data_IF_142833625147
#
_entry.id   IF_142833625147
#
_cell.length_a   1.000
_cell.length_b   1.000
_cell.length_c   1.000
_cell.angle_alpha   90.00
_cell.angle_beta   90.00
_cell.angle_gamma   90.00
#
_symmetry.space_group_name_H-M   'P 1'
#
loop_
_entity.id
_entity.type
_entity.pdbx_description
1 polymer ?
#
# COMPACT_ATOMS: atom_id res chain seq x y z
N UNK A 1 10.82 -28.62 12.85
CA UNK A 1 10.02 -28.22 11.28
C UNK A 1 9.87 -26.60 11.46
N UNK A 2 10.67 -25.53 11.26
CA UNK A 2 10.30 -24.10 11.14
C UNK A 2 8.62 -24.00 10.77
N UNK A 3 7.95 -23.36 11.42
CA UNK A 3 7.10 -22.57 10.96
C UNK A 3 6.69 -21.92 10.02
N UNK A 4 5.59 -22.34 9.28
CA UNK A 4 5.33 -21.53 7.68
C UNK A 4 5.33 -19.91 8.01
N UNK A 5 4.31 -19.94 8.98
CA UNK A 5 4.28 -18.35 9.48
C UNK A 5 4.69 -17.77 10.45
N UNK A 6 4.77 -16.64 10.77
CA UNK A 6 4.67 -16.42 12.62
C UNK A 6 3.38 -15.24 12.44
N UNK A 7 2.39 -15.23 11.57
CA UNK A 7 1.67 -14.39 11.28
C UNK A 7 -0.01 -15.07 10.98
N UNK A 8 -0.27 -15.91 12.42
CA UNK A 8 -1.73 -16.63 12.17
C UNK A 8 -3.06 -16.21 11.57
N UNK A 9 -2.96 -14.95 11.98
CA UNK A 9 -3.93 -13.82 11.96
C UNK A 9 -3.75 -12.46 11.13
N UNK A 10 -3.96 -12.37 10.07
CA UNK A 10 -3.46 -11.17 9.50
C UNK A 10 -4.12 -10.33 9.76
N UNK A 11 -5.86 -10.36 9.93
CA UNK A 11 -6.13 -9.17 10.21
C UNK A 11 -5.68 -8.46 11.80
N UNK A 12 -4.97 -8.75 12.51
CA UNK A 12 -4.24 -7.94 13.64
C UNK A 12 -3.64 -6.74 13.04
N UNK A 13 -3.09 -7.22 11.74
CA UNK A 13 -2.49 -6.57 10.97
C UNK A 13 -2.94 -5.40 9.67
N UNK A 14 -3.90 -5.96 8.99
CA UNK A 14 -4.09 -5.50 7.68
C UNK A 14 -5.41 -5.81 7.46
N UNK A 15 -6.55 -4.69 7.23
CA UNK A 15 -7.66 -5.06 7.00
C UNK A 15 -8.38 -4.22 6.06
N UNK A 16 -9.49 -4.91 5.29
CA UNK A 16 -10.54 -4.31 4.27
C UNK A 16 -11.71 -4.21 4.67
N UNK A 17 -12.47 -2.88 4.93
CA UNK A 17 -13.19 -2.20 5.73
C UNK A 17 -13.92 -1.58 4.71
N UNK A 18 -15.25 -2.42 4.48
CA UNK A 18 -16.45 -1.79 3.68
C UNK A 18 -17.47 -0.91 4.46
N UNK A 19 -18.05 0.65 3.95
CA UNK A 19 -19.09 1.31 5.03
C UNK A 19 -19.50 2.12 4.03
N UNK A 20 -21.24 1.98 4.85
CA UNK A 20 -21.85 3.07 3.72
C UNK A 20 -21.73 4.53 4.78
N UNK A 21 -21.49 5.79 3.65
CA UNK A 21 -21.82 6.77 4.41
C UNK A 21 -22.99 7.36 5.06
N UNK A 22 -23.30 8.04 6.46
CA UNK A 22 -24.40 8.91 6.53
C UNK A 22 -24.69 10.78 6.57
N UNK A 23 -23.40 11.16 5.98
CA UNK A 23 -23.74 12.21 6.11
C UNK A 23 -23.22 13.19 6.89
N UNK A 24 -22.99 11.93 8.80
CA UNK A 24 -22.96 12.66 9.82
C UNK A 24 -21.72 11.89 10.39
N UNK A 25 -20.69 12.42 11.30
CA UNK A 25 -19.90 11.51 12.17
C UNK A 25 -20.37 10.85 12.73
N UNK A 26 -19.39 9.37 12.96
CA UNK A 26 -19.53 8.09 12.86
C UNK A 26 -18.58 7.02 13.04
N UNK A 27 -18.59 6.32 13.47
CA UNK A 27 -17.37 5.00 13.75
C UNK A 27 -17.36 4.31 12.92
N UNK A 28 -16.56 4.07 12.05
CA UNK A 28 -16.25 2.53 11.55
C UNK A 28 -15.61 1.84 12.02
N UNK A 29 -15.97 0.58 12.70
CA UNK A 29 -15.73 -0.11 13.77
C UNK A 29 -15.08 -1.41 13.13
N UNK A 30 -14.07 -2.11 12.64
CA UNK A 30 -13.84 -3.55 12.01
C UNK A 30 -14.79 -4.56 12.41
N UNK A 31 -15.66 -4.99 11.42
CA UNK A 31 -17.18 -5.85 11.43
C UNK A 31 -16.34 -7.38 11.05
N UNK A 32 -15.75 -7.56 12.28
CA UNK A 32 -15.12 -9.22 12.19
C UNK A 32 -14.67 -9.63 13.37
N UNK A 33 -14.76 -10.97 13.93
CA UNK A 33 -15.06 -11.11 14.94
C UNK A 33 -13.68 -11.73 15.53
N UNK A 34 -12.38 -11.62 14.52
CA UNK A 34 -11.95 -11.85 15.54
C UNK A 34 -10.53 -11.40 15.92
N UNK A 35 -10.29 -10.03 16.08
CA UNK A 35 -9.20 -9.38 16.41
C UNK A 35 -9.17 -7.78 16.28
N UNK A 36 -9.52 -7.24 17.57
CA UNK A 36 -9.56 -5.62 17.47
C UNK A 36 -8.13 -4.57 17.07
N UNK A 37 -8.48 -4.18 16.06
CA UNK A 37 -7.55 -2.97 15.26
C UNK A 37 -7.29 -1.60 15.36
N UNK A 38 -6.06 -1.43 16.18
CA UNK A 38 -6.04 0.59 15.87
C UNK A 38 -5.17 0.27 14.62
N UNK A 39 -5.66 1.04 13.14
CA UNK A 39 -4.59 1.33 11.73
C UNK A 39 -3.69 2.58 12.43
N UNK A 40 -2.90 2.39 11.87
CA UNK A 40 -1.48 3.46 11.23
C UNK A 40 -1.82 3.74 10.31
N UNK A 41 -2.60 3.63 9.17
CA UNK A 41 -2.47 4.23 7.94
C UNK A 41 -4.09 3.66 7.80
N UNK A 42 -4.76 4.75 7.05
CA UNK A 42 -6.09 4.70 6.81
C UNK A 42 -6.34 5.04 5.05
N UNK A 43 -6.48 4.22 4.29
CA UNK A 43 -6.85 4.42 2.64
C UNK A 43 -8.20 4.29 2.46
N UNK A 44 -8.68 5.42 1.93
CA UNK A 44 -10.31 5.81 1.74
C UNK A 44 -10.99 6.03 0.54
N UNK A 45 -11.26 5.00 -0.17
CA UNK A 45 -12.25 5.20 -1.66
C UNK A 45 -13.68 5.10 -1.42
N UNK A 46 -14.23 6.48 -2.04
CA UNK A 46 -15.17 6.02 -2.59
C UNK A 46 -15.82 5.40 -3.86
N UNK A 47 -16.71 4.43 -3.92
CA UNK A 47 -15.93 3.41 -5.17
C UNK A 47 -17.87 3.72 -6.20
N UNK A 48 -18.60 4.55 -5.72
CA UNK A 48 -19.71 4.66 -6.78
C UNK A 48 -19.96 6.12 -6.86
N UNK A 49 -18.53 7.01 -7.29
CA UNK A 49 -18.60 7.80 -8.18
C UNK A 49 -17.62 8.57 -8.13
N UNK A 50 -17.44 9.82 -9.02
CA UNK A 50 -15.94 10.54 -9.15
C UNK A 50 -15.58 11.17 -8.23
N UNK A 51 -14.86 11.18 -7.36
CA UNK A 51 -14.23 11.50 -6.14
C UNK A 51 -12.34 11.01 -6.29
N UNK A 52 -11.77 12.17 -5.43
CA UNK A 52 -10.61 11.33 -5.03
C UNK A 52 -10.14 10.60 -4.21
N UNK A 53 -9.23 10.08 -3.65
CA UNK A 53 -8.50 8.52 -2.78
C UNK A 53 -8.22 9.75 -1.62
N UNK A 54 -8.55 9.08 -0.40
CA UNK A 54 -7.90 9.80 0.71
C UNK A 54 -6.64 8.89 1.67
N UNK A 55 -5.70 9.37 2.07
CA UNK A 55 -4.75 8.33 2.91
C UNK A 55 -4.03 9.27 4.20
N UNK A 56 -4.90 8.71 5.26
CA UNK A 56 -4.19 9.18 6.14
C UNK A 56 -3.63 8.14 6.79
N UNK A 57 -2.70 8.77 8.31
CA UNK A 57 -1.77 8.04 9.45
C UNK A 57 -2.07 8.17 10.45
N UNK A 58 -1.63 7.63 11.49
CA UNK A 58 -0.69 8.66 12.64
C UNK A 58 -0.40 9.02 13.34
N UNK A 59 1.22 8.99 12.46
CA UNK A 59 2.12 10.52 12.47
C UNK A 59 1.79 11.59 12.17
N UNK A 60 1.45 11.80 10.80
CA UNK A 60 0.85 13.29 10.49
C UNK A 60 -0.90 13.15 11.57
N UNK A 61 -1.59 12.71 11.73
CA UNK A 61 -2.50 12.22 12.57
C UNK A 61 -3.98 12.84 11.83
N UNK A 62 -4.61 12.66 12.57
CA UNK A 62 -6.18 12.90 12.10
C UNK A 62 -6.32 14.39 11.68
N UNK A 63 -7.37 14.36 10.36
CA UNK A 63 -7.44 15.51 9.67
C UNK A 63 -6.87 16.11 8.25
N UNK A 64 -5.40 15.07 8.79
CA UNK A 64 -4.08 15.22 8.02
C UNK A 64 -4.23 14.51 6.37
N UNK A 65 -4.79 14.73 5.42
CA UNK A 65 -5.38 13.82 4.36
C UNK A 65 -4.00 13.78 3.20
N UNK A 66 -3.96 13.18 2.36
CA UNK A 66 -2.80 12.58 0.76
C UNK A 66 -4.03 12.26 0.19
N UNK A 67 -3.79 13.01 -1.05
CA UNK A 67 -4.40 12.01 -2.18
C UNK A 67 -3.58 11.21 -2.80
N UNK A 68 -3.38 9.78 -2.75
CA UNK A 68 -2.81 8.94 -3.54
C UNK A 68 -3.15 9.32 -5.34
N UNK A 69 -3.83 9.80 -5.53
CA UNK A 69 -4.32 9.86 -6.87
C UNK A 69 -4.16 11.51 -7.57
N UNK A 70 -3.10 12.02 -6.54
CA UNK A 70 -2.97 13.59 -7.22
C UNK A 70 -1.56 13.91 -6.83
N UNK A 71 -1.09 15.20 -6.77
CA UNK A 71 0.05 15.62 -6.67
C UNK A 71 0.48 16.75 -5.49
N UNK A 72 -1.00 17.18 -5.29
CA UNK A 72 -1.06 17.74 -4.27
C UNK A 72 -0.36 17.47 -2.62
N UNK A 73 -0.21 18.90 -2.41
CA UNK A 73 0.68 18.57 -0.90
C UNK A 73 -0.25 18.21 0.40
N UNK A 74 0.13 18.15 1.69
CA UNK A 74 -1.07 17.62 2.74
C UNK A 74 -1.89 18.49 2.71
N UNK A 75 -3.38 17.91 2.99
CA UNK A 75 -4.46 18.82 3.00
C UNK A 75 -4.33 18.71 4.97
N UNK A 76 -5.74 19.76 5.10
CA UNK A 76 -6.32 19.66 6.00
C UNK A 76 -7.74 20.26 6.20
N UNK A 77 -8.49 19.12 6.76
CA UNK A 77 -9.56 18.92 6.71
C UNK A 77 -10.33 18.33 7.68
N UNK A 78 -10.96 18.98 8.76
CA UNK A 78 -11.15 18.41 10.09
C UNK A 78 -12.43 17.51 10.15
N UNK A 79 -13.70 17.16 8.92
CA UNK A 79 -14.46 16.59 8.55
C UNK A 79 -14.55 15.60 7.67
N UNK A 80 -12.81 15.22 7.42
CA UNK A 80 -12.75 13.92 6.80
C UNK A 80 -12.48 13.16 8.36
N UNK A 81 -11.36 12.45 8.12
CA UNK A 81 -10.93 11.48 9.47
C UNK A 81 -10.83 11.75 10.60
N UNK A 82 -11.11 11.72 11.37
CA UNK A 82 -11.76 12.39 12.90
C UNK A 82 -10.58 11.76 13.60
N UNK A 83 -10.44 10.59 14.12
CA UNK A 83 -10.31 9.33 15.26
C UNK A 83 -9.49 8.11 14.32
N UNK A 84 -8.19 7.76 15.37
CA UNK A 84 -7.86 6.44 14.86
C UNK A 84 -8.36 5.63 16.24
N UNK A 85 -9.35 4.65 15.31
CA UNK A 85 -10.33 3.95 16.83
C UNK A 85 -9.73 3.00 17.50
N UNK A 86 -9.41 2.45 18.48
CA UNK A 86 -9.00 1.25 18.90
C UNK A 86 -9.05 -0.19 18.57
N UNK A 87 -10.61 0.06 17.83
CA UNK A 87 -10.69 -1.09 16.18
C UNK A 87 -11.45 -0.36 15.41
N UNK A 88 -10.84 0.15 14.60
CA UNK A 88 -11.04 0.97 13.00
C UNK A 88 -11.09 2.66 13.56
N UNK A 89 -11.71 3.39 12.88
CA UNK A 89 -11.03 4.32 12.42
C UNK A 89 -13.20 5.53 12.86
N UNK A 90 -13.06 7.08 12.74
CA UNK A 90 -13.65 7.68 12.36
C UNK A 90 -13.86 8.74 11.27
N UNK A 91 -14.68 8.37 10.55
CA UNK A 91 -15.42 9.47 9.67
C UNK A 91 -16.07 10.78 9.98
N UNK A 92 -15.69 11.76 9.49
CA UNK A 92 -16.69 13.50 9.97
C UNK A 92 -18.17 13.61 8.88
N UNK A 93 -17.98 14.64 8.57
CA UNK A 93 -19.74 15.13 7.34
C UNK A 93 -18.74 15.15 5.89
N UNK A 94 -17.90 14.91 6.15
CA UNK A 94 -16.99 15.66 4.66
C UNK A 94 -17.77 14.71 3.56
N UNK A 95 -18.45 14.84 2.72
CA UNK A 95 -18.88 14.47 1.25
C UNK A 95 -17.71 13.71 0.40
N UNK A 96 -16.64 13.88 1.07
CA UNK A 96 -15.59 13.31 0.20
C UNK A 96 -15.47 11.86 0.23
N UNK A 97 -15.59 11.56 1.90
CA UNK A 97 -15.51 9.62 2.39
C UNK A 97 -16.91 9.77 3.01
N UNK A 98 -17.79 10.54 3.58
CA UNK A 98 -18.80 10.04 3.71
C UNK A 98 -20.15 11.00 3.40
N UNK A 99 -20.25 10.88 2.50
CA UNK A 99 -21.46 11.78 1.49
C UNK A 99 -22.64 10.31 2.10
N UNK A 100 -23.96 10.69 2.13
CA UNK A 100 -25.17 9.69 2.88
C UNK A 100 -25.80 8.62 1.62
N UNK A 101 -25.54 7.53 2.08
CA UNK A 101 -25.98 6.52 1.06
C UNK A 101 -24.47 5.72 0.09
N UNK A 102 -23.34 6.92 0.59
CA UNK A 102 -22.27 6.67 -0.33
C UNK A 102 -21.88 5.10 -0.23
N UNK A 103 -20.72 4.58 -1.32
CA UNK A 103 -20.38 3.06 -0.78
C UNK A 103 -19.04 3.52 -0.80
N UNK A 104 -18.49 3.13 0.28
CA UNK A 104 -16.99 3.20 0.42
C UNK A 104 -16.09 2.11 0.72
N UNK A 105 -15.08 2.06 0.85
CA UNK A 105 -13.93 1.07 0.81
C UNK A 105 -12.65 1.69 1.65
N UNK A 106 -12.08 1.41 2.83
CA UNK A 106 -11.00 1.73 3.56
C UNK A 106 -9.85 0.08 3.91
N UNK A 107 -8.79 0.47 3.11
CA UNK A 107 -8.24 -0.56 3.58
C UNK A 107 -6.98 0.15 4.61
N UNK A 108 -6.65 -0.58 5.29
CA UNK A 108 -6.32 0.05 6.70
C UNK A 108 -5.19 -0.96 7.11
N UNK A 109 -3.84 -0.62 7.45
CA UNK A 109 -2.67 -1.37 7.88
C UNK A 109 -2.16 -0.78 9.16
N UNK A 110 -1.73 -1.73 9.94
CA UNK A 110 -1.01 -0.91 11.92
C UNK A 110 0.62 -1.41 11.44
N UNK A 111 0.47 -0.03 11.97
CA UNK A 111 2.41 -0.21 12.56
C UNK A 111 2.48 -0.54 13.87
N UNK A 112 2.49 1.19 14.51
CA UNK A 112 1.81 0.54 15.83
C UNK A 112 3.25 0.81 16.83
N UNK A 113 4.93 1.16 16.54
CA UNK A 113 5.58 1.23 17.16
C UNK A 113 6.02 2.66 17.07
N UNK A 114 6.14 3.37 17.81
CA UNK A 114 7.05 4.82 17.87
C UNK A 114 7.77 5.09 18.67
N UNK A 115 8.98 3.87 19.07
CA UNK A 115 9.95 4.32 19.68
C UNK A 115 11.26 2.82 19.10
N UNK A 116 12.30 3.07 19.52
CA UNK A 116 13.71 2.39 19.21
C UNK A 116 13.89 2.24 17.65
N UNK A 117 13.98 3.23 16.85
CA UNK A 117 14.70 3.61 15.56
C UNK A 117 16.12 3.48 16.03
N UNK A 118 17.06 2.37 14.86
CA UNK A 118 18.08 2.61 14.58
C UNK A 118 18.69 3.66 13.42
N UNK A 119 19.31 4.64 14.37
CA UNK A 119 20.04 6.45 13.51
C UNK A 119 20.70 6.35 13.42
N UNK A 120 21.92 5.52 13.91
CA UNK A 120 23.60 5.10 13.84
C UNK A 120 23.90 5.29 12.56
N UNK A 121 24.51 6.68 12.14
CA UNK A 121 25.06 6.33 10.44
C UNK A 121 23.92 6.88 9.23
N UNK A 122 22.81 6.97 10.21
CA UNK A 122 21.90 7.87 9.61
C UNK A 122 22.35 9.56 9.31
N UNK A 123 22.02 10.18 7.84
CA UNK A 123 22.21 11.47 7.47
C UNK A 123 21.08 12.30 8.19
N UNK A 124 19.91 11.66 8.25
CA UNK A 124 18.55 12.43 8.40
C UNK A 124 17.72 11.26 9.27
N UNK A 125 17.62 11.70 10.31
CA UNK A 125 17.03 11.70 11.38
C UNK A 125 15.49 11.58 11.21
N UNK A 126 14.98 10.34 11.72
CA UNK A 126 13.51 10.61 11.45
C UNK A 126 12.67 11.22 12.06
N UNK A 127 11.55 12.48 12.08
CA UNK A 127 11.11 13.86 12.57
C UNK A 127 10.22 12.68 13.79
N UNK A 128 9.09 11.61 12.89
CA UNK A 128 8.57 10.61 13.41
C UNK A 128 8.40 9.76 13.31
N UNK A 129 7.82 8.68 13.77
CA UNK A 129 7.78 7.14 13.04
C UNK A 129 7.19 6.23 13.71
N UNK A 130 5.75 5.21 12.98
CA UNK A 130 5.19 4.41 13.27
C UNK A 130 5.88 2.94 12.51
N UNK A 131 5.91 2.05 12.92
CA UNK A 131 6.69 0.46 12.34
C UNK A 131 6.08 -0.80 13.64
N UNK A 132 6.00 -1.74 12.43
CA UNK A 132 5.91 -3.08 12.99
C UNK A 132 6.00 -4.09 12.23
N UNK A 133 8.00 -4.38 12.84
CA UNK A 133 8.65 -5.62 12.21
C UNK A 133 7.77 -6.68 12.15
N UNK A 134 7.07 -7.01 13.13
CA UNK A 134 6.49 -8.16 12.34
C UNK A 134 5.92 -8.61 11.54
N UNK A 135 4.89 -7.05 11.10
CA UNK A 135 3.77 -7.22 9.68
C UNK A 135 4.59 -6.82 8.58
N UNK A 136 5.98 -6.08 8.76
CA UNK A 136 6.81 -5.37 7.46
C UNK A 136 6.55 -4.16 7.25
N UNK A 137 6.12 -3.87 7.83
CA UNK A 137 5.15 -2.29 8.01
C UNK A 137 6.00 -0.79 8.84
N UNK A 138 6.65 0.06 7.84
CA UNK A 138 6.97 1.70 8.35
C UNK A 138 6.35 2.59 8.00
N UNK A 139 6.35 3.69 8.67
CA UNK A 139 5.89 4.74 8.09
C UNK A 139 6.75 5.35 8.73
N UNK A 140 7.80 6.88 8.12
CA UNK A 140 8.68 7.21 8.21
C UNK A 140 8.29 8.89 8.03
N UNK A 141 8.39 9.89 8.89
CA UNK A 141 8.62 11.18 8.59
C UNK A 141 9.86 11.69 8.57
N UNK A 142 10.28 12.27 7.76
CA UNK A 142 11.14 13.07 8.16
C UNK A 142 11.69 14.54 7.38
N UNK A 143 12.36 14.85 7.52
CA UNK A 143 12.51 16.41 6.34
C UNK A 143 14.11 16.38 5.94
N UNK A 144 13.78 16.62 4.15
CA UNK A 144 14.70 16.42 3.36
C UNK A 144 15.90 17.19 3.75
N UNK A 145 16.87 16.79 3.05
CA UNK A 145 18.55 17.97 2.98
C UNK A 145 19.05 17.86 2.05
N UNK A 146 18.42 17.73 0.62
CA UNK A 146 18.83 18.22 -0.63
C UNK A 146 20.45 17.84 -0.85
N UNK A 147 21.00 16.72 0.21
CA UNK A 147 21.83 15.85 -0.28
C UNK A 147 21.70 14.70 -1.05
N UNK A 148 23.08 14.47 -2.07
CA UNK A 148 22.73 13.12 -2.25
C UNK A 148 23.60 12.46 -1.49
N UNK A 149 22.72 11.16 -1.86
CA UNK A 149 23.50 9.64 -1.46
C UNK A 149 23.04 10.07 0.35
N UNK A 150 21.79 10.40 0.94
CA UNK A 150 21.48 10.56 2.58
C UNK A 150 21.14 9.20 2.69
N UNK A 151 21.51 8.40 3.65
CA UNK A 151 20.92 7.40 4.47
C UNK A 151 19.53 7.84 5.30
N UNK A 152 18.33 7.21 5.14
CA UNK A 152 17.32 7.38 6.20
C UNK A 152 16.63 6.18 6.92
N UNK A 153 16.80 6.42 8.55
CA UNK A 153 16.48 4.80 9.32
C UNK A 153 15.17 4.96 8.81
N UNK A 154 14.53 3.07 8.77
CA UNK A 154 12.96 2.84 8.69
C UNK A 154 12.37 1.66 9.71
N UNK A 155 13.71 1.17 10.39
CA UNK A 155 13.01 0.31 11.53
C UNK A 155 12.33 -1.07 11.39
N UNK A 156 12.35 -1.09 9.76
CA UNK A 156 11.86 -2.71 9.82
C UNK A 156 12.74 -4.17 10.15
N UNK A 157 14.05 -3.50 10.46
CA UNK A 157 14.94 -4.73 10.54
C UNK A 157 14.86 -5.98 9.52
N UNK A 158 14.28 -5.64 8.29
CA UNK A 158 14.81 -6.50 6.57
C UNK A 158 14.53 -5.11 5.85
N UNK A 159 15.12 -5.91 4.68
CA UNK A 159 15.18 -5.48 3.29
C UNK A 159 13.81 -4.32 3.12
N UNK A 160 13.15 -3.68 2.68
CA UNK A 160 11.93 -2.57 2.03
C UNK A 160 11.87 -3.63 0.42
N UNK A 161 10.75 -3.96 0.27
CA UNK A 161 10.39 -4.95 -1.37
C UNK A 161 9.83 -3.64 -1.78
N UNK A 162 9.15 -2.65 -0.73
CA UNK A 162 8.50 -1.59 -1.49
C UNK A 162 8.30 -0.27 -0.92
N UNK A 163 8.59 1.11 -1.26
CA UNK A 163 8.54 2.01 -0.60
C UNK A 163 8.20 3.15 -1.45
N UNK A 164 6.95 3.73 -0.92
CA UNK A 164 6.36 4.79 -1.24
C UNK A 164 6.48 6.38 -0.45
N UNK A 165 7.01 7.19 -1.10
CA UNK A 165 7.17 8.23 -0.98
C UNK A 165 7.00 9.30 -1.25
N UNK A 166 5.75 10.74 -0.52
CA UNK A 166 5.31 11.41 -0.34
C UNK A 166 5.82 13.00 0.40
N UNK A 167 6.08 14.19 -0.88
CA UNK A 167 6.56 15.27 -0.30
C UNK A 167 5.30 16.15 0.53
N UNK A 168 4.95 16.57 1.71
CA UNK A 168 4.31 16.87 2.23
C UNK A 168 3.76 18.08 2.55
N UNK A 169 4.68 19.19 1.69
CA UNK A 169 4.32 20.57 2.19
C UNK A 169 4.35 21.45 0.20
N UNK A 170 4.73 20.59 -0.68
CA UNK A 170 5.06 21.51 -2.07
C UNK A 170 3.99 19.97 -3.01
N UNK A 171 3.45 20.53 -3.95
CA UNK A 171 2.75 19.86 -4.79
C UNK A 171 3.94 18.64 -5.82
N UNK A 172 4.01 17.83 -5.70
CA UNK A 172 4.75 16.49 -5.98
C UNK A 172 4.42 15.27 -6.52
N UNK A 173 5.00 14.21 -7.25
CA UNK A 173 4.47 13.20 -7.16
C UNK A 173 4.74 12.01 -6.55
N UNK A 174 4.28 10.80 -6.24
CA UNK A 174 4.09 9.90 -5.46
C UNK A 174 5.31 8.46 -5.88
N UNK A 175 6.73 9.20 -5.48
CA UNK A 175 7.80 8.11 -5.77
C UNK A 175 7.86 6.57 -5.16
N UNK A 176 7.98 5.53 -6.45
CA UNK A 176 7.98 3.97 -5.52
C UNK A 176 8.93 3.46 -6.31
N UNK A 177 9.61 3.13 -5.31
CA UNK A 177 10.65 1.72 -5.47
C UNK A 177 9.68 0.61 -5.54
N UNK A 178 10.19 -0.71 -5.89
CA UNK A 178 9.68 -1.95 -6.04
C UNK A 178 10.91 -2.72 -6.20
N UNK A 179 10.84 -3.58 -5.72
CA UNK A 179 12.01 -4.32 -6.07
C UNK A 179 12.37 -5.51 -7.11
N UNK A 180 11.12 -5.43 -7.66
CA UNK A 180 10.62 -6.26 -9.07
C UNK A 180 10.82 -5.37 -9.89
N UNK A 181 10.84 -3.97 -9.94
CA UNK A 181 10.31 -3.27 -11.22
C UNK A 181 11.53 -3.82 -12.69
N UNK A 182 12.54 -3.93 -12.28
CA UNK A 182 13.55 -4.25 -12.76
C UNK A 182 14.58 -5.27 -12.41
N UNK A 183 15.64 -5.81 -13.01
CA UNK A 183 17.09 -6.80 -12.34
C UNK A 183 17.78 -5.73 -11.42
N UNK A 184 17.86 -4.57 -11.59
CA UNK A 184 18.52 -3.37 -11.32
C UNK A 184 17.52 -2.20 -10.52
N UNK A 185 16.83 -2.46 -9.87
CA UNK A 185 15.14 -2.02 -9.54
C UNK A 185 15.83 0.03 -8.73
N UNK A 186 17.10 -0.02 -8.04
CA UNK A 186 17.58 1.00 -7.15
C UNK A 186 17.67 2.32 -8.59
N UNK A 187 17.61 1.43 -9.71
CA UNK A 187 18.16 3.00 -11.17
C UNK A 187 16.86 3.43 -11.23
N UNK A 188 15.74 2.70 -10.82
CA UNK A 188 14.20 2.90 -11.57
C UNK A 188 13.20 3.47 -10.43
N UNK A 189 12.53 4.15 -10.83
CA UNK A 189 10.97 4.26 -9.83
C UNK A 189 9.83 4.21 -10.88
N UNK A 190 8.44 4.10 -9.89
CA UNK A 190 7.77 3.90 -10.47
C UNK A 190 6.77 4.93 -10.01
N UNK A 191 5.35 5.57 -10.71
CA UNK A 191 4.77 6.79 -9.93
C UNK A 191 3.48 6.50 -8.94
N UNK A 192 3.24 6.45 -8.18
CA UNK A 192 1.63 5.86 -7.52
C UNK A 192 0.25 6.54 -8.03
N UNK A 193 0.71 7.92 -8.61
CA UNK A 193 -0.36 8.96 -8.46
C UNK A 193 -0.25 8.85 -10.34
N UNK A 194 0.40 8.16 -11.04
CA UNK A 194 0.58 8.01 -12.64
C UNK A 194 0.18 6.95 -13.20
N UNK A 195 0.05 6.74 -14.52
CA UNK A 195 0.20 5.65 -15.14
C UNK A 195 1.31 5.25 -16.71
N UNK A 196 2.29 6.15 -15.92
CA UNK A 196 3.85 6.00 -16.78
C UNK A 196 4.42 4.68 -16.55
N UNK A 197 4.90 4.03 -17.28
CA UNK A 197 6.13 3.43 -17.61
C UNK A 197 7.16 3.60 -16.26
N UNK A 198 8.12 2.66 -15.75
CA UNK A 198 9.19 2.86 -15.13
C UNK A 198 10.06 3.87 -15.53
N UNK A 199 10.64 4.73 -15.01
CA UNK A 199 11.30 5.55 -15.17
C UNK A 199 12.35 5.63 -14.59
N UNK A 200 14.02 5.84 -15.73
CA UNK A 200 15.30 5.31 -15.51
C UNK A 200 15.75 6.86 -14.70
N UNK A 201 15.81 6.85 -13.72
CA UNK A 201 16.72 8.03 -12.53
C UNK A 201 17.75 7.71 -11.32
N UNK A 202 18.79 8.24 -11.15
CA UNK A 202 18.91 7.90 -9.57
C UNK A 202 18.24 7.78 -8.27
N UNK A 203 16.58 8.36 -8.72
CA UNK A 203 16.52 9.14 -6.98
C UNK A 203 16.60 8.27 -5.77
N UNK A 204 16.89 6.73 -5.98
CA UNK A 204 17.15 5.74 -4.73
C UNK A 204 18.76 5.62 -4.88
N UNK A 205 19.57 6.57 -5.78
CA UNK A 205 20.99 6.83 -5.84
C UNK A 205 21.42 5.55 -6.16
N UNK A 206 20.89 4.45 -6.72
CA UNK A 206 21.33 3.44 -7.75
C UNK A 206 22.30 2.11 -6.51
N UNK A 207 21.48 2.95 -5.24
CA UNK A 207 22.12 1.65 -4.31
C UNK A 207 20.27 0.94 -3.65
N UNK A 208 20.86 -0.30 -3.06
CA UNK A 208 19.60 -0.98 -3.22
C UNK A 208 19.26 -0.83 -1.24
N UNK A 209 18.54 -0.68 -1.06
CA UNK A 209 17.64 -0.64 0.76
C UNK A 209 18.88 -1.49 1.37
N UNK A 210 18.61 -1.20 2.66
CA UNK A 210 19.47 -1.99 3.68
C UNK A 210 18.21 -2.77 4.85
N UNK A 211 18.36 -3.60 5.71
CA UNK A 211 17.69 -3.67 6.52
C UNK A 211 17.28 -3.05 8.08
N UNK A 212 18.20 -1.78 7.46
CA UNK A 212 18.29 -0.45 8.63
C UNK A 212 17.79 0.90 7.83
N UNK A 213 18.44 1.19 6.67
CA UNK A 213 18.35 2.70 5.97
C UNK A 213 17.82 1.93 4.12
N UNK A 214 17.18 3.37 3.91
CA UNK A 214 16.70 3.42 2.28
C UNK A 214 17.86 4.61 2.12
N UNK A 215 18.17 4.66 0.84
CA UNK A 215 19.02 5.52 0.47
C UNK A 215 18.26 6.60 -0.97
N UNK A 216 18.62 7.32 -0.76
CA UNK A 216 18.01 8.63 -2.14
C UNK A 216 18.97 9.58 -2.54
N UNK A 217 18.55 10.25 -3.02
CA UNK A 217 19.57 11.31 -4.23
C UNK A 217 18.93 12.50 -3.78
N UNK A 218 19.10 13.52 -4.39
CA UNK A 218 18.70 15.01 -4.29
C UNK A 218 17.84 15.63 -4.90
N UNK A 219 16.58 14.27 -5.64
CA UNK A 219 15.44 14.84 -6.04
C UNK A 219 14.38 15.40 -5.41
N UNK A 220 13.74 16.33 -5.53
CA UNK A 220 12.72 16.68 -4.82
C UNK A 220 11.73 15.89 -4.77
N UNK A 221 11.69 15.01 -5.34
CA UNK A 221 10.12 14.22 -4.87
C UNK A 221 10.36 13.08 -3.63
N UNK A 222 12.00 12.63 -3.13
CA UNK A 222 12.28 12.21 -2.20
C UNK A 222 12.70 12.58 -1.08
N UNK A 223 13.46 14.50 -1.47
CA UNK A 223 14.43 14.87 -0.43
C UNK A 223 14.80 15.79 -0.68
N UNK A 224 13.46 16.73 -1.00
CA UNK A 224 14.11 18.16 -0.77
C UNK A 224 14.46 18.75 0.19
N UNK A 225 15.14 19.94 0.69
CA UNK A 225 15.96 20.66 0.99
C UNK A 225 15.24 21.38 2.11
N UNK A 226 15.03 20.71 3.40
CA UNK A 226 13.96 21.94 4.16
C UNK A 226 12.71 21.38 4.21
N UNK A 227 12.16 20.48 3.92
CA UNK A 227 10.66 20.15 3.04
C UNK A 227 10.41 18.35 4.20
N UNK A 228 9.19 18.60 4.65
CA UNK A 228 8.58 17.30 5.15
C UNK A 228 8.42 16.77 4.26
N UNK A 229 8.70 15.39 4.55
CA UNK A 229 8.64 13.61 3.95
C UNK A 229 7.65 12.82 4.11
N UNK A 230 6.78 11.91 3.44
CA UNK A 230 6.17 11.02 4.45
C UNK A 230 6.90 9.37 3.54
N UNK A 231 7.47 8.54 4.23
CA UNK A 231 7.76 7.41 3.50
C UNK A 231 6.90 6.21 3.78
N UNK A 232 5.95 5.21 3.14
CA UNK A 232 5.30 4.17 3.37
C UNK A 232 6.48 3.26 3.14
N UNK A 233 7.03 1.98 4.02
CA UNK A 233 8.04 0.87 3.62
C UNK A 233 7.08 -0.46 3.80
N UNK A 234 7.48 -1.46 2.93
CA UNK A 234 7.16 -2.88 3.52
C UNK A 234 8.12 -3.64 2.66
N UNK A 235 8.02 -4.78 3.87
CA UNK A 235 8.83 -5.98 3.43
C UNK A 235 7.54 -7.45 3.31
N UNK A 236 8.24 -7.87 2.77
CA UNK A 236 7.50 -9.32 2.59
C UNK A 236 7.42 -9.82 3.65
N UNK A 237 6.79 -10.87 4.17
CA UNK A 237 6.91 -11.61 5.55
C UNK A 237 6.13 -12.70 5.14
N UNK A 238 6.65 -14.16 5.39
CA UNK A 238 6.27 -15.14 4.64
C UNK A 238 4.90 -15.72 5.74
N UNK A 239 3.41 -16.37 4.65
CA UNK A 239 1.73 -16.69 4.69
C UNK A 239 1.13 -15.26 5.17
N UNK A 240 1.94 -13.71 4.85
CA UNK A 240 1.49 -12.86 5.57
C UNK A 240 0.88 -11.50 4.49
N UNK A 241 2.38 -11.29 3.49
CA UNK A 241 2.91 -9.98 2.48
C UNK A 241 3.51 -10.20 1.80
N UNK A 242 3.31 -10.31 0.51
CA UNK A 242 4.38 -10.93 -0.65
C UNK A 242 4.36 -9.35 -1.85
N UNK A 243 5.61 -9.25 -1.78
CA UNK A 243 6.13 -8.00 -2.82
C UNK A 243 6.32 -8.87 -3.68
N UNK A 244 6.18 -8.75 -5.57
CA UNK A 244 6.99 -9.65 -6.52
C UNK A 244 6.85 -9.09 -7.60
N UNK A 245 6.83 -9.73 -8.24
CA UNK A 245 6.96 -9.62 -10.53
C UNK A 245 6.11 -10.99 -10.34
N UNK A 246 5.52 -10.70 -11.96
CA UNK A 246 5.65 -11.77 -12.80
C UNK A 246 5.36 -11.10 -14.20
N UNK A 247 5.44 -12.25 -15.23
CA UNK A 247 5.34 -11.74 -17.15
C UNK A 247 4.01 -12.13 -17.34
N UNK A 248 4.01 -10.95 -17.75
CA UNK A 248 2.14 -10.84 -18.59
C UNK A 248 2.20 -12.43 -19.63
N UNK A 249 1.17 -13.07 -20.00
CA UNK A 249 1.41 -14.11 -20.82
C UNK A 249 0.42 -13.90 -22.58
N UNK A 250 -0.66 -12.94 -22.13
CA UNK A 250 -1.21 -12.57 -23.48
C UNK A 250 -2.67 -13.23 -23.35
N UNK A 251 -2.78 -14.22 -22.38
CA UNK A 251 -3.58 -15.19 -22.56
C UNK A 251 -4.48 -14.92 -21.56
N UNK A 252 -6.19 -15.19 -21.81
CA UNK A 252 -6.87 -15.49 -20.79
C UNK A 252 -6.96 -16.69 -19.36
N UNK A 253 -6.03 -17.74 -19.52
CA UNK A 253 -5.81 -18.48 -18.52
C UNK A 253 -4.65 -18.06 -18.35
N UNK A 254 -4.12 -16.88 -17.81
CA UNK A 254 -2.93 -15.80 -17.43
C UNK A 254 -1.93 -16.67 -16.65
N UNK A 255 -1.32 -15.64 -16.23
CA UNK A 255 -0.25 -16.03 -14.80
C UNK A 255 -0.62 -16.24 -13.56
N UNK A 256 -0.12 -17.46 -12.68
CA UNK A 256 -0.86 -18.04 -11.42
C UNK A 256 0.43 -17.27 -10.84
N UNK A 257 0.11 -16.60 -9.83
CA UNK A 257 0.97 -16.29 -8.96
C UNK A 257 1.34 -16.65 -7.58
N UNK A 258 1.89 -17.37 -7.36
CA UNK A 258 1.94 -17.87 -5.59
C UNK A 258 2.38 -17.04 -4.64
N UNK A 259 1.45 -16.76 -3.50
CA UNK A 259 2.09 -15.84 -2.81
C UNK A 259 2.28 -16.76 -1.25
N UNK A 260 1.52 -18.00 -1.02
CA UNK A 260 1.57 -18.85 -0.27
C UNK A 260 0.55 -18.26 1.21
N UNK A 261 -0.74 -17.40 0.93
CA UNK A 261 -1.66 -17.27 1.57
C UNK A 261 -2.53 -16.57 0.20
N UNK A 262 -4.33 -17.00 0.94
CA UNK A 262 -4.83 -16.32 0.43
C UNK A 262 -5.04 -15.23 0.51
N UNK A 263 -5.33 -14.05 -0.51
CA UNK A 263 -5.20 -12.58 -0.33
C UNK A 263 -6.72 -12.07 0.24
N UNK A 264 -6.11 -11.02 0.99
CA UNK A 264 -7.23 -9.97 1.17
C UNK A 264 -6.68 -8.88 0.20
N UNK A 265 -5.82 -8.81 -0.45
CA UNK A 265 -5.37 -7.56 -1.30
C UNK A 265 -4.47 -7.48 -2.08
N UNK A 266 -4.83 -6.88 -3.54
CA UNK A 266 -3.63 -7.30 -4.46
C UNK A 266 -3.79 -5.89 -5.07
N UNK A 267 -2.27 -5.45 -5.32
CA UNK A 267 -2.51 -3.96 -5.81
C UNK A 267 -1.50 -4.69 -7.28
N UNK A 268 -0.98 -4.16 -8.70
CA UNK A 268 -0.13 -4.32 -9.60
C UNK A 268 -0.40 -3.42 -10.44
N UNK A 269 0.82 -3.14 -10.84
CA UNK A 269 1.56 -2.51 -11.79
C UNK A 269 2.20 -2.78 -13.06
N UNK A 270 2.03 -2.71 -14.55
CA UNK A 270 2.68 -2.80 -15.46
C UNK A 270 3.98 -2.17 -15.30
N UNK A 271 5.00 -2.32 -15.64
CA UNK A 271 6.31 -1.63 -14.81
C UNK A 271 7.09 -0.92 -16.29
N UNK A 272 6.27 -1.61 -17.39
CA UNK A 272 6.86 -1.71 -18.93
C UNK A 272 6.39 -0.39 -20.03
N UNK A 273 5.26 -0.61 -19.56
CA UNK A 273 4.28 0.34 -20.25
C UNK A 273 2.89 1.32 -19.58
N UNK A 274 3.12 2.52 -20.48
CA UNK A 274 1.80 3.48 -19.80
C UNK A 274 -0.08 2.26 -19.61
N UNK A 275 0.23 2.44 -18.52
CA UNK A 275 -1.04 1.48 -17.75
C UNK A 275 -1.56 1.87 -16.37
N UNK A 276 -2.35 2.04 -15.87
CA UNK A 276 -3.06 2.49 -14.32
C UNK A 276 -2.42 1.72 -13.81
N UNK A 277 -2.34 1.56 -12.13
CA UNK A 277 -2.49 0.85 -11.32
C UNK A 277 -3.36 -0.38 -11.19
N UNK A 278 -4.09 -1.05 -10.67
CA UNK A 278 -5.06 -1.85 -9.92
C UNK A 278 -5.01 -2.38 -8.22
N UNK A 279 -6.34 -2.37 -8.00
CA UNK A 279 -6.05 -2.57 -6.54
C UNK A 279 -8.07 -3.50 -6.38
N UNK A 280 -7.23 -4.31 -5.94
CA UNK A 280 -8.24 -5.64 -5.93
C UNK A 280 -8.16 -6.04 -4.41
N UNK A 281 -9.35 -6.37 -4.19
CA UNK A 281 -9.32 -6.88 -2.59
C UNK A 281 -10.70 -7.82 -2.50
N UNK A 282 -10.90 -8.81 -1.24
CA UNK A 282 -11.64 -9.57 -1.48
C UNK A 282 -12.99 -9.42 -0.35
N UNK A 283 -13.56 -7.83 -0.15
CA UNK A 283 -14.44 -7.68 0.44
C UNK A 283 -15.62 -6.90 -0.70
N UNK A 284 -15.14 -6.23 -1.53
CA UNK A 284 -16.18 -6.10 -2.69
C UNK A 284 -16.76 -6.89 -3.17
N UNK A 285 -18.04 -6.86 -3.75
CA UNK A 285 -18.86 -7.74 -4.63
C UNK A 285 -18.22 -8.72 -5.68
N UNK A 286 -18.30 -10.14 -5.15
CA UNK A 286 -18.26 -10.55 -6.28
C UNK A 286 -17.21 -11.30 -6.32
N UNK A 287 -16.84 -12.35 -5.44
CA UNK A 287 -15.99 -13.56 -4.89
C UNK A 287 -15.34 -13.96 -6.27
N UNK A 288 -14.23 -14.20 -6.91
CA UNK A 288 -14.25 -14.60 -8.63
C UNK A 288 -14.84 -14.85 -9.55
N UNK A 289 -14.53 -14.35 -10.37
CA UNK A 289 -15.61 -13.37 -11.54
C UNK A 289 -16.24 -12.60 -11.75
N UNK A 290 -16.25 -11.75 -10.56
CA UNK A 290 -16.62 -10.29 -10.08
C UNK A 290 -15.60 -9.49 -9.69
N UNK A 291 -14.59 -9.20 -10.00
CA UNK A 291 -13.85 -8.50 -8.93
C UNK A 291 -13.28 -7.22 -9.08
N UNK A 292 -14.21 -6.72 -9.38
CA UNK A 292 -14.28 -4.97 -9.07
C UNK A 292 -13.04 -4.21 -8.57
N UNK A 293 -12.62 -3.43 -9.35
CA UNK A 293 -11.55 -2.47 -9.32
C UNK A 293 -11.45 -1.21 -9.49
N UNK A 294 -10.37 -0.80 -8.40
CA UNK A 294 -10.06 0.29 -8.29
C UNK A 294 -8.73 0.92 -8.90
N UNK A 295 -8.79 2.21 -9.12
CA UNK A 295 -7.07 2.57 -9.51
C UNK A 295 -6.82 3.48 -8.61
N UNK A 296 -5.46 2.97 -7.64
CA UNK A 296 -5.22 4.39 -6.89
C UNK A 296 -4.40 5.71 -7.88
N UNK A 297 -4.20 5.93 -8.86
CA UNK A 297 -3.99 6.60 -9.84
C UNK A 297 -5.25 7.64 -10.34
N UNK A 298 -6.44 7.31 -9.87
CA UNK A 298 -7.77 7.63 -10.91
C UNK A 298 -8.92 8.08 -9.62
N UNK A 299 -9.32 8.86 -10.31
CA UNK A 299 -10.77 9.27 -9.36
C UNK A 299 -12.11 8.61 -9.66
N UNK A 300 -12.37 7.64 -11.10
CA UNK A 300 -13.45 6.90 -11.64
C UNK A 300 -14.29 5.99 -10.52
N UNK A 301 -15.43 5.68 -10.42
CA UNK A 301 -16.45 4.68 -9.90
C UNK A 301 -15.41 3.75 -10.04
N UNK A 302 -15.50 2.79 -9.42
CA UNK A 302 -15.10 1.42 -9.45
C UNK A 302 -15.54 0.18 -10.50
N UNK A 303 -15.02 -0.19 -11.56
CA UNK A 303 -14.65 -0.81 -12.70
C UNK A 303 -15.63 -2.15 -12.36
N UNK A 304 -16.03 -2.69 -13.27
CA UNK A 304 -16.87 -3.73 -13.26
C UNK A 304 -15.91 -5.17 -13.94
N UNK A 305 -14.59 -4.51 -14.30
CA UNK A 305 -13.68 -5.59 -14.92
C UNK A 305 -12.99 -6.87 -14.27
N UNK A 306 -13.14 -8.10 -14.75
CA UNK A 306 -12.92 -9.24 -13.92
C UNK A 306 -11.47 -9.78 -13.92
N UNK A 307 -10.42 -9.21 -13.51
CA UNK A 307 -8.82 -9.36 -14.28
C UNK A 307 -8.16 -9.92 -13.39
N UNK A 308 -8.75 -10.89 -12.25
CA UNK A 308 -8.41 -11.54 -11.02
C UNK A 308 -8.74 -12.42 -10.51
N UNK A 309 -8.59 -13.52 -10.78
CA UNK A 309 -9.11 -14.27 -8.95
C UNK A 309 -8.62 -14.53 -8.12
N UNK A 310 -9.07 -13.99 -6.75
CA UNK A 310 -7.81 -14.34 -5.81
C UNK A 310 -8.36 -16.34 -5.32
N UNK A 311 -7.48 -16.50 -5.21
CA UNK A 311 -6.90 -18.01 -4.68
C UNK A 311 -6.84 -18.15 -2.97
N UNK A 312 -6.58 -19.75 -2.97
CA UNK A 312 -6.42 -20.22 -1.69
C UNK A 312 -4.60 -19.76 -1.24
N UNK A 313 -4.27 -19.57 -2.24
CA UNK A 313 -2.23 -19.55 -1.90
C UNK A 313 -1.72 -18.70 -3.08
N UNK A 314 -2.74 -17.53 -3.58
CA UNK A 314 -2.08 -16.91 -4.70
C UNK A 314 -3.67 -16.10 -5.46
N UNK A 315 -3.06 -15.35 -6.44
CA UNK A 315 -4.12 -14.98 -7.40
C UNK A 315 -3.85 -15.46 -8.88
N UNK A 316 -5.00 -15.33 -9.84
CA UNK A 316 -4.63 -15.67 -11.17
C UNK A 316 -5.16 -14.50 -12.15
N UNK A 317 -4.09 -14.50 -13.14
CA UNK A 317 -4.39 -13.69 -13.81
C UNK A 317 -5.43 -13.91 -15.04
N UNK A 318 -7.01 -13.21 -15.03
CA UNK A 318 -8.00 -13.66 -16.11
C UNK A 318 -8.31 -12.96 -17.47
N UNK A 319 -7.53 -12.57 -17.85
CA UNK A 319 -7.60 -11.68 -18.56
C UNK A 319 -6.78 -10.96 -19.56
N UNK A 320 -6.95 -10.75 -20.77
CA UNK A 320 -5.77 -10.32 -22.03
C UNK A 320 -5.32 -8.57 -22.34
N UNK A 321 -5.82 -8.23 -20.97
CA UNK A 321 -5.35 -6.93 -20.89
C UNK A 321 -4.18 -6.24 -20.80
N UNK A 322 -3.98 -5.28 -21.40
CA UNK A 322 -2.31 -4.23 -21.19
C UNK A 322 -2.35 -3.69 -19.73
N UNK A 323 -3.15 -3.66 -18.63
CA UNK A 323 -3.67 -3.45 -17.44
C UNK A 323 -2.76 -4.54 -16.39
N UNK A 324 -2.54 -5.57 -17.10
CA UNK A 324 -2.42 -6.85 -16.12
C UNK A 324 -1.69 -7.53 -16.72
N UNK A 325 -2.08 -8.15 -17.98
CA UNK A 325 -1.22 -8.89 -18.79
C UNK A 325 -0.58 -8.74 -19.98
N UNK A 326 -0.18 -7.78 -20.52
CA UNK A 326 0.33 -7.87 -21.83
C UNK A 326 1.70 -8.79 -22.07
N UNK A 327 1.90 -9.88 -23.15
CA UNK A 327 2.68 -10.70 -23.26
C UNK A 327 4.25 -10.41 -23.15
N UNK A 328 5.25 -10.79 -22.55
CA UNK A 328 6.39 -10.32 -22.58
C UNK A 328 6.74 -9.60 -21.24
N UNK A 329 5.40 -8.63 -20.61
CA UNK A 329 6.19 -7.48 -20.54
C UNK A 329 6.06 -7.41 -18.40
N UNK A 330 6.88 -7.31 -17.64
CA UNK A 330 6.79 -7.20 -16.74
C UNK A 330 6.07 -6.23 -16.03
N UNK A 331 5.71 -7.22 -15.07
CA UNK A 331 4.07 -6.59 -13.90
C UNK A 331 5.08 -6.78 -12.20
N UNK A 332 4.72 -5.80 -11.23
CA UNK A 332 4.63 -5.89 -9.92
C UNK A 332 3.82 -6.24 -9.22
N UNK A 333 3.55 -6.18 -7.78
CA UNK A 333 2.53 -6.70 -7.20
C UNK A 333 2.75 -6.36 -5.52
N UNK A 334 2.00 -5.76 -5.37
CA UNK A 334 1.82 -5.87 -3.39
C UNK A 334 0.51 -6.52 -3.13
N UNK A 335 0.77 -7.60 -2.33
CA UNK A 335 -0.30 -8.64 -1.47
C UNK A 335 -0.35 -8.48 -0.27
N UNK A 336 -1.43 -8.69 0.48
CA UNK A 336 -1.63 -8.76 1.85
C UNK A 336 -2.40 -9.89 2.15
N UNK A 337 -2.37 -10.76 3.16
CA UNK A 337 -3.49 -12.14 3.06
C UNK A 337 -4.51 -11.77 4.09
N UNK A 338 -5.79 -12.71 3.58
CA UNK A 338 -6.50 -12.73 4.69
C UNK A 338 -6.39 -13.80 5.48
N UNK A 339 -5.51 -14.49 4.92
CA UNK A 339 -5.13 -16.24 5.83
C UNK A 339 -4.29 -16.72 5.41
N UNK A 340 -2.91 -17.23 6.23
CA UNK A 340 -2.10 -17.58 6.02
C UNK A 340 -2.44 -18.85 4.62
N UNK A 341 -1.57 -20.07 3.45
CA UNK A 341 -1.64 -21.06 3.53
C UNK A 341 -1.29 -21.92 4.34
N UNK A 342 -0.61 -22.06 5.74
CA UNK A 342 -0.48 -22.88 6.65
C UNK A 342 -0.26 -22.51 7.40
N UNK A 343 -0.70 -22.25 8.89
CA UNK A 343 0.04 -21.63 10.02
C UNK A 343 0.82 -21.99 10.80
N UNK A 344 0.81 -21.38 11.80
CA UNK A 344 2.31 -21.75 12.50
C UNK A 344 2.58 -23.48 13.17
N UNK A 345 1.32 -23.97 13.40
CA UNK A 345 1.11 -25.27 13.75
C UNK A 345 1.34 -26.17 13.07
N UNK A 346 1.38 -25.63 11.35
CA UNK A 346 1.68 -26.64 10.10
C UNK A 346 0.05 -27.33 9.82
N UNK A 347 -1.00 -26.51 10.73
CA UNK A 347 -1.98 -26.87 9.60
C UNK A 347 -3.07 -25.83 8.71
N UNK A 348 -3.60 -26.49 7.38
CA UNK A 348 -4.09 -25.76 6.15
C UNK A 348 -4.65 -25.01 6.73
N UNK A 349 -4.86 -23.75 6.18
CA UNK A 349 -5.76 -22.68 7.09
C UNK A 349 -6.91 -22.20 5.74
N UNK A 350 -7.05 -22.46 4.78
CA UNK A 350 -7.50 -21.92 3.28
C UNK A 350 -8.76 -23.36 2.91
N UNK A 351 -8.47 -24.40 3.38
CA UNK A 351 -9.42 -25.17 2.66
C UNK A 351 -10.80 -24.52 2.30
N UNK A 352 -10.97 -23.99 1.07
CA UNK A 352 -12.07 -23.87 0.37
C UNK A 352 -12.21 -24.20 -0.86
#
# INVERSE_FOLDING_TARGET
MTAFTTIDDPSAYFKVQLYTGTGSSHAVTFNDTDTDMQPDMVWLRYRNAVKNHYLFDSIRGATKNLAPNDTDAEGTDANTLTAFGSDGFTVGTSGAINTSSGLNVAWCWKAGTTSGITTTGANITPSAYSFNATSGFSIIKYEGNGTNGTNTAHALGAVPHMMIIKRLENANYWAVYHHKSHADPEDYYLVLNENYARGDAGIWKDTPPTSVYFRHDNSTSVNANGEDMIAYLFTSIQGYSKFGGYTGNGNADGTFVYTGFRPAFVMIKNAESTQNWTMNDNKRLGYNVDNNILFPNHTGAENTGDNIDLLSNGFKIRWTDSVNNTSGETYVYAAFAEAPFVNSNGVPCNAR
#
